data_IF_226385970550
#
_entry.id   IF_226385970550
#
_cell.length_a   1.000
_cell.length_b   1.000
_cell.length_c   1.000
_cell.angle_alpha   90.00
_cell.angle_beta   90.00
_cell.angle_gamma   90.00
#
_symmetry.space_group_name_H-M   'P 1'
#
loop_
_entity.id
_entity.type
_entity.pdbx_description
1 polymer ?
#
# COMPACT_ATOMS: atom_id res chain seq x y z
N UNK A 1 -3.29 3.21 19.96
CA UNK A 1 -3.38 2.55 19.32
C UNK A 1 -3.58 2.52 17.70
N UNK A 2 -2.49 2.14 16.64
CA UNK A 2 -1.43 1.90 15.86
C UNK A 2 -2.71 2.10 14.93
N UNK A 3 -2.35 3.21 14.15
CA UNK A 3 -3.31 2.42 12.56
C UNK A 3 -2.34 1.67 11.39
N UNK A 4 -3.38 0.94 11.03
CA UNK A 4 -3.36 -0.11 9.86
C UNK A 4 -3.12 0.32 8.52
N UNK A 5 -2.16 0.53 7.85
CA UNK A 5 -1.88 0.96 6.64
C UNK A 5 -1.49 0.52 5.42
N UNK A 6 -1.75 -0.27 4.70
CA UNK A 6 -1.69 -1.08 3.95
C UNK A 6 -0.93 -0.50 1.99
N UNK A 7 0.10 -1.09 2.04
CA UNK A 7 0.99 -0.44 0.81
C UNK A 7 0.60 -1.51 -0.32
N UNK A 8 0.39 -0.56 -1.53
CA UNK A 8 0.21 -0.96 -2.73
C UNK A 8 1.64 -1.38 -3.37
N UNK A 9 1.96 -2.37 -4.32
CA UNK A 9 3.24 -2.38 -5.04
C UNK A 9 3.53 -1.45 -5.10
N UNK A 10 3.39 0.01 -5.78
CA UNK A 10 3.64 0.76 -6.55
C UNK A 10 4.45 1.60 -5.79
N UNK A 11 4.00 1.91 -4.09
CA UNK A 11 4.69 2.42 -3.41
C UNK A 11 5.60 1.46 -2.85
N UNK A 12 5.76 0.32 -2.87
CA UNK A 12 7.42 -0.52 -2.17
C UNK A 12 7.78 -0.27 -3.52
N UNK A 13 7.91 -0.27 -4.75
CA UNK A 13 8.84 0.12 -5.91
C UNK A 13 9.23 1.23 -5.63
N UNK A 14 8.24 2.32 -5.37
CA UNK A 14 8.71 3.65 -5.41
C UNK A 14 9.78 3.92 -4.06
N UNK A 15 9.49 3.46 -3.46
CA UNK A 15 10.55 3.63 -2.05
C UNK A 15 12.02 2.88 -2.35
N UNK A 16 11.95 1.82 -2.79
CA UNK A 16 12.77 0.96 -2.85
C UNK A 16 13.79 1.77 -4.01
N UNK A 17 13.43 2.54 -5.18
CA UNK A 17 13.59 3.22 -6.14
C UNK A 17 15.51 3.75 -5.94
N UNK A 18 15.43 4.59 -4.91
CA UNK A 18 16.24 5.27 -4.70
C UNK A 18 16.61 5.21 -2.62
N UNK A 19 17.97 5.41 -2.43
CA UNK A 19 18.13 5.47 -1.19
C UNK A 19 17.35 7.11 -0.71
N UNK A 20 17.50 8.08 -1.28
CA UNK A 20 16.86 9.16 -0.81
C UNK A 20 15.84 10.06 -1.54
N UNK A 21 14.59 9.19 -0.33
CA UNK A 21 13.12 9.45 -1.52
C UNK A 21 12.10 9.45 0.09
N UNK A 22 11.32 10.50 -0.33
CA UNK A 22 10.05 11.28 0.56
C UNK A 22 9.71 9.85 1.17
N UNK A 23 9.60 8.79 0.75
CA UNK A 23 8.60 7.73 1.11
C UNK A 23 9.32 7.22 1.92
N UNK A 24 10.30 7.18 1.88
CA UNK A 24 11.37 6.40 3.53
C UNK A 24 10.62 7.10 4.71
N UNK A 25 10.10 8.20 4.94
CA UNK A 25 9.45 8.09 6.05
C UNK A 25 7.97 7.54 6.68
N UNK A 26 7.68 6.84 5.57
CA UNK A 26 6.88 5.85 6.01
C UNK A 26 7.21 4.59 6.72
N UNK A 27 8.51 4.30 6.74
CA UNK A 27 9.18 3.70 7.62
C UNK A 27 9.70 4.23 8.90
N UNK A 28 9.47 5.76 8.89
CA UNK A 28 9.86 6.05 10.58
C UNK A 28 9.06 6.81 11.32
N UNK A 29 7.55 5.82 10.83
CA UNK A 29 6.34 6.37 11.53
C UNK A 29 6.21 5.61 12.73
N UNK A 30 6.15 5.73 13.93
CA UNK A 30 6.01 5.40 15.19
C UNK A 30 4.77 4.59 15.17
N UNK A 31 3.83 5.06 15.19
CA UNK A 31 1.79 5.06 15.58
C UNK A 31 1.58 4.42 14.06
N UNK A 32 2.01 3.77 13.39
CA UNK A 32 1.39 2.92 12.23
C UNK A 32 1.96 1.44 11.99
N UNK A 33 1.32 0.46 11.79
CA UNK A 33 1.26 -0.97 11.35
C UNK A 33 1.51 -0.43 9.53
N UNK A 34 2.61 -0.88 8.95
CA UNK A 34 2.82 -0.99 7.57
C UNK A 34 2.56 -2.69 7.38
N UNK A 35 1.57 -2.95 6.09
CA UNK A 35 0.98 -4.16 5.89
C UNK A 35 1.39 -4.06 4.01
N UNK A 36 1.30 -5.31 3.68
CA UNK A 36 1.53 -5.54 2.81
C UNK A 36 0.85 -6.95 2.25
N UNK A 37 0.87 -7.50 0.69
CA UNK A 37 0.37 -8.93 0.73
C UNK A 37 1.40 -9.26 -0.35
N UNK A 38 1.78 -10.89 -0.07
CA UNK A 38 2.68 -11.65 -0.70
C UNK A 38 2.52 -10.67 -2.39
N UNK A 39 0.95 -10.94 -2.89
CA UNK A 39 0.68 -10.44 -4.50
C UNK A 39 1.37 -9.27 -4.47
N UNK A 40 1.27 -8.42 -3.68
CA UNK A 40 2.13 -6.97 -4.06
C UNK A 40 3.36 -6.76 -3.99
N UNK A 41 3.77 -7.97 -2.73
CA UNK A 41 5.15 -7.84 -3.08
C UNK A 41 6.22 -8.46 -4.59
N UNK A 42 5.35 -9.84 -4.67
CA UNK A 42 5.29 -10.41 -6.35
C UNK A 42 5.44 -9.28 -7.24
N UNK A 43 4.85 -8.57 -7.59
CA UNK A 43 4.36 -7.30 -7.92
C UNK A 43 5.50 -6.48 -8.47
N UNK A 44 5.62 -6.11 -6.70
CA UNK A 44 7.13 -4.89 -6.84
C UNK A 44 8.43 -5.66 -7.32
N UNK A 45 8.66 -6.58 -6.70
CA UNK A 45 9.83 -7.58 -7.22
C UNK A 45 9.78 -7.40 -8.85
N UNK A 46 8.82 -7.53 -9.55
CA UNK A 46 8.78 -7.96 -11.12
C UNK A 46 9.26 -6.32 -11.77
N UNK A 47 9.01 -5.31 -10.93
CA UNK A 47 8.78 -4.04 -10.97
C UNK A 47 10.00 -3.64 -10.99
N UNK A 48 10.96 -3.62 -9.90
CA UNK A 48 12.06 -2.96 -9.86
C UNK A 48 13.44 -3.28 -11.00
N UNK A 49 14.38 -2.44 -11.03
CA UNK A 49 15.09 -2.48 -11.94
C UNK A 49 16.54 -3.05 -11.96
N UNK A 50 16.92 -3.09 -10.73
CA UNK A 50 18.49 -2.92 -10.39
C UNK A 50 18.66 -4.06 -9.33
N UNK A 51 19.86 -4.79 -9.39
CA UNK A 51 19.61 -5.46 -8.21
C UNK A 51 20.14 -4.42 -6.60
N UNK A 52 20.50 -3.28 -6.78
CA UNK A 52 20.30 -2.48 -5.70
C UNK A 52 18.69 -2.41 -4.78
N UNK A 53 18.22 -2.13 -5.91
CA UNK A 53 16.62 -1.88 -5.71
C UNK A 53 15.97 -3.31 -4.81
N UNK A 54 16.14 -4.24 -5.45
CA UNK A 54 15.58 -5.50 -5.49
C UNK A 54 16.37 -5.60 -3.84
N UNK A 55 17.43 -5.49 -3.62
CA UNK A 55 18.19 -5.55 -1.99
C UNK A 55 17.47 -4.37 -0.63
N UNK A 56 17.14 -3.29 -1.54
CA UNK A 56 16.31 -2.32 -0.89
C UNK A 56 14.88 -2.89 -0.55
N UNK A 57 14.32 -3.32 -1.48
CA UNK A 57 13.01 -3.96 -1.39
C UNK A 57 12.77 -4.85 -0.53
N UNK A 58 13.46 -5.41 -0.17
CA UNK A 58 13.51 -6.91 0.14
C UNK A 58 13.61 -6.27 1.86
N UNK A 59 14.81 -5.22 2.32
CA UNK A 59 15.14 -5.16 3.80
C UNK A 59 13.55 -4.40 4.03
N UNK A 60 13.09 -3.29 2.83
CA UNK A 60 11.78 -2.75 3.52
C UNK A 60 10.64 -3.72 3.78
N UNK A 61 10.80 -4.39 3.42
CA UNK A 61 9.32 -5.59 3.56
C UNK A 61 9.63 -6.36 4.83
N UNK A 62 10.91 -6.28 5.17
CA UNK A 62 11.55 -6.75 6.59
C UNK A 62 10.48 -6.33 7.87
N UNK A 63 10.21 -4.91 7.75
CA UNK A 63 9.62 -4.37 8.87
C UNK A 63 7.70 -4.12 8.64
N UNK A 64 7.63 -4.86 7.10
CA UNK A 64 6.33 -4.87 7.25
C UNK A 64 5.31 -6.03 7.13
N UNK A 65 4.22 -6.12 7.69
CA UNK A 65 3.24 -7.13 7.63
C UNK A 65 2.80 -7.60 6.93
N UNK A 66 3.21 -9.00 6.40
CA UNK A 66 2.52 -9.59 5.34
C UNK A 66 1.04 -10.07 5.80
N UNK A 67 0.40 -9.95 5.60
CA UNK A 67 -1.30 -10.13 5.54
C UNK A 67 -1.70 -11.60 4.38
N UNK A 68 -2.37 -12.18 5.26
CA UNK A 68 -3.09 -13.43 4.19
C UNK A 68 -3.49 -12.65 2.93
N UNK A 69 -3.32 -13.69 1.71
CA UNK A 69 -3.93 -13.47 0.55
C UNK A 69 -5.37 -13.16 1.10
N UNK A 70 -6.62 -12.46 0.11
CA UNK A 70 -7.88 -12.04 0.77
C UNK A 70 -8.62 -13.97 -0.07
N UNK A 71 -9.97 -13.75 1.12
CA UNK A 71 -10.82 -15.19 0.51
C UNK A 71 -11.76 -14.85 -0.46
N UNK A 72 -11.41 -14.07 -1.31
CA UNK A 72 -12.82 -13.57 -2.18
C UNK A 72 -13.95 -12.82 -1.87
N UNK A 73 -14.08 -12.01 -0.77
CA UNK A 73 -15.26 -11.01 -0.61
C UNK A 73 -15.78 -10.35 -1.84
N UNK A 74 -17.30 -10.35 -1.32
CA UNK A 74 -17.53 -9.51 -2.80
C UNK A 74 -17.56 -8.08 -2.15
N UNK A 75 -17.40 -6.88 -3.07
CA UNK A 75 -17.43 -5.75 -2.87
C UNK A 75 -18.43 -5.16 -3.26
N UNK A 76 -19.08 -3.89 -2.99
CA UNK A 76 -20.16 -3.16 -2.87
C UNK A 76 -20.30 -2.64 -4.59
N UNK A 77 -21.84 -2.81 -4.94
CA UNK A 77 -21.88 -2.05 -6.22
C UNK A 77 -21.11 -1.02 -6.43
N UNK A 78 -20.68 -0.64 -7.64
CA UNK A 78 -19.76 0.37 -8.32
C UNK A 78 -18.54 1.13 -8.12
N UNK A 79 -17.92 -0.60 -7.14
CA UNK A 79 -16.20 -0.28 -7.30
C UNK A 79 -16.12 -1.14 -8.18
N UNK A 80 -15.09 -0.39 -9.24
CA UNK A 80 -14.70 -0.95 -9.95
C UNK A 80 -13.34 -0.29 -10.54
N UNK A 81 -12.61 -1.46 -10.53
CA UNK A 81 -11.21 -2.21 -10.24
C UNK A 81 -10.58 -2.88 -11.51
N UNK A 82 -9.31 -3.17 -12.01
CA UNK A 82 -8.84 -3.83 -13.08
C UNK A 82 -8.51 -5.06 -12.23
N UNK A 83 -8.91 -6.35 -12.74
CA UNK A 83 -8.74 -7.18 -11.96
C UNK A 83 -7.16 -7.52 -11.40
N UNK A 84 -6.26 -6.96 -11.89
CA UNK A 84 -5.19 -7.48 -11.01
C UNK A 84 -5.27 -6.31 -9.97
N UNK A 85 -5.95 -5.32 -9.68
CA UNK A 85 -5.72 -4.31 -8.21
C UNK A 85 -6.73 -4.95 -7.34
N UNK A 86 -7.75 -6.07 -7.59
CA UNK A 86 -9.02 -6.47 -6.86
C UNK A 86 -7.99 -6.92 -5.65
N UNK A 87 -6.90 -7.82 -5.76
CA UNK A 87 -6.88 -8.87 -4.82
C UNK A 87 -5.97 -7.61 -3.81
N UNK A 88 -5.63 -6.67 -4.11
CA UNK A 88 -4.96 -5.26 -2.81
C UNK A 88 -5.93 -4.71 -2.75
N UNK A 89 -7.05 -4.32 -3.19
CA UNK A 89 -7.89 -3.91 -2.13
C UNK A 89 -8.54 -4.79 -1.19
N UNK A 90 -8.91 -6.04 -1.33
CA UNK A 90 -9.14 -6.66 -1.00
C UNK A 90 -8.84 -7.42 0.19
N UNK A 91 -7.23 -7.77 0.14
CA UNK A 91 -5.97 -7.76 1.14
C UNK A 91 -6.26 -6.45 1.93
N UNK A 92 -6.38 -5.21 1.65
CA UNK A 92 -6.35 -3.95 2.53
C UNK A 92 -7.81 -4.40 3.21
N UNK A 93 -8.64 -4.72 3.07
CA UNK A 93 -10.13 -4.99 3.11
C UNK A 93 -9.88 -5.66 4.53
N UNK A 94 -9.48 -6.72 4.18
CA UNK A 94 -9.80 -8.30 4.93
C UNK A 94 -8.48 -8.31 6.23
N UNK A 95 -8.06 -7.19 6.11
CA UNK A 95 -6.81 -7.78 6.94
C UNK A 95 -7.16 -6.20 7.65
N UNK A 96 -8.00 -5.69 7.88
CA UNK A 96 -8.58 -4.71 8.59
C UNK A 96 -7.88 -3.25 8.65
N UNK A 97 -7.20 -3.03 7.45
CA UNK A 97 -6.34 -1.62 6.82
C UNK A 97 -7.40 -0.60 7.14
N UNK A 98 -6.91 0.60 7.90
CA UNK A 98 -7.51 1.65 8.01
C UNK A 98 -7.56 2.75 6.45
N UNK A 99 -6.07 1.96 6.26
CA UNK A 99 -5.91 3.23 5.13
C UNK A 99 -5.09 1.97 3.55
N UNK A 100 -5.15 2.49 2.58
CA UNK A 100 -4.48 1.51 1.10
C UNK A 100 -4.32 3.22 0.75
N UNK A 101 -1.87 2.83 0.76
CA UNK A 101 -1.99 3.89 -0.13
C UNK A 101 -1.20 3.58 -1.02
N UNK A 102 -1.70 4.41 -2.52
CA UNK A 102 -1.53 3.71 -3.68
C UNK A 102 -1.21 4.98 -4.50
N UNK A 103 -0.26 5.16 -5.49
CA UNK A 103 0.19 5.80 -6.25
C UNK A 103 -0.79 5.94 -7.86
N UNK A 104 -1.47 5.22 -8.07
CA UNK A 104 -1.95 4.42 -9.41
C UNK A 104 -3.37 5.64 -9.22
N UNK A 105 -3.10 6.70 -9.94
CA UNK A 105 -3.87 7.41 -10.13
C UNK A 105 -5.42 6.94 -11.55
N UNK A 106 -4.16 5.60 -12.62
CA UNK A 106 -5.09 5.67 -13.40
C UNK A 106 -5.82 4.67 -12.83
N UNK A 107 -5.63 3.50 -11.65
CA UNK A 107 -6.79 2.43 -11.33
C UNK A 107 -7.48 3.34 -10.28
N UNK A 108 -6.88 4.23 -9.27
CA UNK A 108 -7.37 4.14 -8.21
C UNK A 108 -7.88 6.15 -8.02
N UNK A 109 -7.57 6.59 -8.74
CA UNK A 109 -7.74 8.18 -9.18
C UNK A 109 -9.43 8.25 -8.81
N UNK A 110 -10.26 7.70 -9.27
CA UNK A 110 -11.82 7.66 -9.03
C UNK A 110 -11.91 7.53 -6.96
N UNK A 111 -11.03 6.75 -6.66
CA UNK A 111 -11.19 6.54 -5.21
C UNK A 111 -10.58 7.08 -4.26
N UNK A 112 -9.65 7.99 -4.81
CA UNK A 112 -8.93 8.97 -3.75
C UNK A 112 -9.77 9.48 -2.61
N UNK A 113 -9.35 9.56 -1.48
CA UNK A 113 -10.43 10.18 -0.49
C UNK A 113 -11.44 9.02 -0.26
N UNK A 114 -11.70 8.28 -0.53
CA UNK A 114 -13.15 7.80 -0.10
C UNK A 114 -12.81 6.39 0.40
N UNK A 115 -13.82 6.12 1.30
CA UNK A 115 -13.31 4.85 1.58
C UNK A 115 -14.02 4.03 1.64
N UNK A 116 -13.67 2.99 1.42
CA UNK A 116 -14.42 1.51 1.08
C UNK A 116 -14.42 0.34 2.18
N UNK A 117 -15.43 0.47 2.19
CA UNK A 117 -15.47 -0.98 3.21
C UNK A 117 -14.55 -0.53 4.73
N UNK A 118 -14.64 0.88 4.96
CA UNK A 118 -14.04 1.41 6.18
C UNK A 118 -12.27 1.28 5.78
N UNK A 119 -11.39 1.32 4.72
CA UNK A 119 -10.62 1.58 4.33
C UNK A 119 -10.26 2.71 3.53
N UNK A 120 -9.77 3.49 4.01
CA UNK A 120 -9.46 4.93 3.07
C UNK A 120 -8.60 5.09 2.29
N UNK A 121 -8.29 5.24 0.66
CA UNK A 121 -7.90 5.46 0.14
C UNK A 121 -7.33 6.59 -0.07
N UNK A 122 -6.04 7.09 -0.30
CA UNK A 122 -4.47 8.28 -0.08
C UNK A 122 -3.46 7.69 -1.30
N UNK A 123 -2.63 8.91 -1.23
CA UNK A 123 -2.28 9.07 -2.38
C UNK A 123 -0.87 9.49 -1.01
N UNK A 124 0.54 8.45 -0.94
CA UNK A 124 1.25 8.55 0.02
C UNK A 124 1.66 9.55 0.70
N UNK A 125 1.46 11.24 0.22
CA UNK A 125 1.46 12.53 0.35
C UNK A 125 0.58 13.01 1.20
N UNK A 126 -0.38 12.52 0.71
CA UNK A 126 -1.66 12.72 1.66
C UNK A 126 -1.51 12.42 3.20
N UNK A 127 -1.37 10.87 2.63
CA UNK A 127 -1.45 10.29 4.29
C UNK A 127 -0.12 10.91 5.35
N UNK A 128 0.94 11.44 4.57
CA UNK A 128 2.24 11.67 5.16
C UNK A 128 1.53 13.38 5.66
N UNK A 129 1.11 14.28 4.94
CA UNK A 129 0.34 15.54 4.93
C UNK A 129 -0.82 15.09 6.22
N UNK A 130 -1.90 14.18 6.08
CA UNK A 130 -2.74 14.07 7.84
C UNK A 130 -1.64 14.01 8.89
N UNK A 131 -0.39 12.93 8.84
CA UNK A 131 -0.07 12.76 9.91
C UNK A 131 0.87 13.60 10.90
N UNK A 132 1.10 15.04 9.72
CA UNK A 132 1.95 15.92 10.03
C UNK A 132 0.91 17.08 10.87
N UNK A 133 -0.03 16.97 10.59
CA UNK A 133 -1.24 18.17 11.11
C UNK A 133 -2.24 18.08 12.06
N UNK A 134 -2.16 16.05 12.58
CA UNK A 134 -2.36 15.91 13.76
C UNK A 134 -1.96 15.77 14.95
#
# INVERSE_FOLDING_TARGET
MSDRVFLDANILVSAAWRTDNGLLALWKLTDVELLTSAYAIVEADTNVRTAEQRTRLHRLVQSVEIVDEPQGRTLSEGVRLPAKDMPILLAAIESGANYLLTGDKDHFGGYFDKTIHGVLILRPAAFLKLRRTS
#
